data_IF_494187754131
#
_entry.id   IF_494187754131
#
_cell.length_a   1.000
_cell.length_b   1.000
_cell.length_c   1.000
_cell.angle_alpha   90.00
_cell.angle_beta   90.00
_cell.angle_gamma   90.00
#
_symmetry.space_group_name_H-M   'P 1'
#
loop_
_entity.id
_entity.type
_entity.pdbx_description
1 polymer ?
#
# COMPACT_ATOMS: atom_id res chain seq x y z
N UNK A 1 7.21 5.06 -27.93
CA UNK A 1 6.04 4.23 -27.81
C UNK A 1 4.87 5.54 -27.16
N UNK A 2 4.22 5.53 -28.00
CA UNK A 2 2.72 5.88 -27.88
C UNK A 2 2.07 5.30 -26.70
N UNK A 3 1.68 5.29 -25.45
CA UNK A 3 1.54 4.62 -24.49
C UNK A 3 -0.22 5.00 -25.09
N UNK A 4 -0.69 3.88 -25.28
CA UNK A 4 -2.39 3.59 -25.11
C UNK A 4 -2.82 3.68 -23.69
N UNK A 5 -3.28 5.35 -23.41
CA UNK A 5 -3.17 5.21 -21.84
C UNK A 5 -5.28 4.43 -21.97
N UNK A 6 -5.69 4.54 -22.95
CA UNK A 6 -7.09 3.87 -22.42
C UNK A 6 -7.58 2.16 -22.09
N UNK A 7 -6.22 1.73 -22.70
CA UNK A 7 -5.62 -0.04 -22.28
C UNK A 7 -4.52 0.03 -21.31
N UNK A 8 -4.07 0.92 -20.99
CA UNK A 8 -2.98 1.02 -20.01
C UNK A 8 -3.58 0.88 -18.65
N UNK A 9 -4.28 -0.65 -18.26
CA UNK A 9 -4.73 -1.16 -16.38
C UNK A 9 -4.05 -1.46 -15.52
N UNK A 10 -3.83 -1.28 -14.56
CA UNK A 10 -3.16 -1.56 -13.58
C UNK A 10 -3.69 -2.97 -12.85
N UNK A 11 -3.68 -4.02 -12.78
CA UNK A 11 -3.67 -5.26 -12.51
C UNK A 11 -3.21 -5.69 -11.17
N UNK A 12 -3.70 -5.99 -9.99
CA UNK A 12 -3.65 -6.31 -8.84
C UNK A 12 -3.95 -7.73 -8.09
N UNK A 13 -3.79 -8.73 -8.24
CA UNK A 13 -4.90 -10.20 -8.19
C UNK A 13 -5.71 -10.41 -8.78
N UNK A 14 -5.60 -10.29 -9.72
CA UNK A 14 -6.40 -10.10 -10.74
C UNK A 14 -8.10 -9.27 -11.04
N UNK A 15 -7.11 -8.26 -9.92
CA UNK A 15 -8.17 -7.11 -10.17
C UNK A 15 -7.37 -6.19 -11.30
N UNK A 16 -8.84 -5.32 -11.92
CA UNK A 16 -7.94 -3.98 -12.80
C UNK A 16 -8.66 -2.92 -12.14
N UNK A 17 -7.61 -1.83 -12.64
CA UNK A 17 -7.69 -0.62 -11.63
C UNK A 17 -7.26 0.34 -12.96
N UNK A 18 -7.81 1.59 -13.31
CA UNK A 18 -7.72 3.12 -14.41
C UNK A 18 -6.98 3.71 -13.64
N UNK A 19 -6.58 3.76 -12.25
CA UNK A 19 -5.77 4.72 -11.47
C UNK A 19 -4.72 4.52 -11.23
N UNK A 20 -3.80 4.76 -11.01
CA UNK A 20 -2.06 4.20 -10.40
C UNK A 20 -2.17 4.81 -9.06
N UNK A 21 -3.18 5.56 -8.22
CA UNK A 21 -2.96 6.60 -7.10
C UNK A 21 -3.27 5.52 -5.98
N UNK A 22 -2.85 5.47 -5.05
CA UNK A 22 -3.88 4.97 -3.88
C UNK A 22 -4.08 5.60 -2.55
N UNK A 23 -4.71 5.58 -2.00
CA UNK A 23 -5.36 7.09 -0.81
C UNK A 23 -4.73 6.36 0.34
N UNK A 24 -3.95 6.85 1.48
CA UNK A 24 -3.66 7.00 2.17
C UNK A 24 -4.97 7.26 3.25
N UNK A 25 -5.85 7.24 3.78
CA UNK A 25 -6.92 7.82 5.01
C UNK A 25 -6.36 8.10 6.37
N UNK A 26 -5.80 7.39 6.73
CA UNK A 26 -4.78 7.41 8.37
C UNK A 26 -5.51 8.82 8.63
N UNK A 27 -5.67 9.68 8.14
CA UNK A 27 -5.17 11.59 9.06
C UNK A 27 -5.99 12.53 8.54
N UNK A 28 -6.51 11.94 7.29
CA UNK A 28 -7.38 12.92 6.44
C UNK A 28 -8.91 12.95 6.89
N UNK A 29 -9.95 13.82 7.19
CA UNK A 29 -10.95 14.58 7.10
C UNK A 29 -11.84 13.27 6.08
N UNK A 30 -12.97 13.19 6.20
CA UNK A 30 -14.06 12.70 5.40
C UNK A 30 -14.18 13.66 3.68
N UNK A 31 -14.21 14.76 4.06
CA UNK A 31 -14.46 15.63 2.86
C UNK A 31 -12.80 15.54 1.73
N UNK A 32 -11.87 15.39 2.80
CA UNK A 32 -10.42 15.13 2.07
C UNK A 32 -10.68 13.64 1.21
N UNK A 33 -11.42 12.78 1.64
CA UNK A 33 -11.30 11.30 1.36
C UNK A 33 -12.41 11.26 -0.14
N UNK A 34 -13.38 11.62 0.10
CA UNK A 34 -14.19 12.75 -0.70
C UNK A 34 -14.20 12.95 -2.00
N UNK A 35 -13.00 14.12 -1.83
CA UNK A 35 -12.78 14.78 -2.81
C UNK A 35 -11.23 13.97 -3.56
N UNK A 36 -10.78 13.39 -2.93
CA UNK A 36 -9.57 12.62 -3.69
C UNK A 36 -10.77 11.21 -4.02
N UNK A 37 -11.79 10.62 -3.86
CA UNK A 37 -12.47 9.92 -4.80
C UNK A 37 -13.19 10.50 -5.79
N UNK A 38 -13.40 11.66 -5.69
CA UNK A 38 -14.45 12.23 -6.68
C UNK A 38 -13.26 13.27 -8.18
N UNK A 39 -12.55 13.61 -7.68
CA UNK A 39 -11.55 14.45 -8.59
C UNK A 39 -10.61 13.92 -8.37
N UNK A 40 -9.14 12.89 -7.94
CA UNK A 40 -8.32 12.56 -8.43
C UNK A 40 -8.34 10.94 -8.62
N UNK A 41 -9.55 10.19 -8.63
CA UNK A 41 -10.20 8.67 -9.42
C UNK A 41 -9.41 8.06 -8.44
N UNK A 42 -9.57 8.15 -6.90
CA UNK A 42 -8.61 7.21 -6.29
C UNK A 42 -9.71 5.80 -6.06
N UNK A 43 -9.10 5.06 -6.64
CA UNK A 43 -9.84 3.61 -6.86
C UNK A 43 -9.47 2.79 -5.61
N UNK A 44 -8.37 2.66 -4.35
CA UNK A 44 -7.60 1.93 -3.32
C UNK A 44 -7.48 2.97 -2.26
N UNK A 45 -8.43 2.83 -1.30
CA UNK A 45 -8.06 3.22 -0.58
C UNK A 45 -7.71 2.55 0.82
N UNK A 46 -6.31 2.98 1.70
CA UNK A 46 -5.77 2.45 2.50
C UNK A 46 -6.63 2.41 3.83
N UNK A 47 -6.91 1.66 4.93
CA UNK A 47 -7.56 1.65 6.40
C UNK A 47 -6.64 1.21 7.58
N UNK A 48 -6.57 1.46 8.51
CA UNK A 48 -6.09 1.12 9.63
C UNK A 48 -6.54 0.90 10.99
N UNK A 49 -6.88 -0.54 10.84
CA UNK A 49 -8.19 -1.32 11.80
C UNK A 49 -7.65 -0.79 13.09
N UNK A 50 -6.94 -0.47 13.46
CA UNK A 50 -5.95 -0.52 15.13
C UNK A 50 -6.87 1.34 15.32
N UNK A 51 -7.08 1.99 14.47
CA UNK A 51 -8.03 3.50 14.61
C UNK A 51 -9.88 2.85 14.79
N UNK A 52 -9.97 1.51 14.61
CA UNK A 52 -11.30 1.51 14.15
C UNK A 52 -11.81 1.15 15.43
N UNK A 53 -11.58 1.06 16.28
CA UNK A 53 -12.29 1.08 17.80
C UNK A 53 -12.67 2.25 18.54
N UNK A 54 -12.22 3.87 17.73
CA UNK A 54 -12.77 4.73 18.13
C UNK A 54 -14.01 5.49 17.77
N UNK A 55 -14.45 4.41 16.99
CA UNK A 55 -15.92 4.58 15.97
C UNK A 55 -15.48 5.54 14.62
N UNK A 56 -14.38 5.63 14.76
CA UNK A 56 -14.41 5.76 13.21
C UNK A 56 -14.53 5.22 11.97
N UNK A 57 -14.40 3.71 11.86
CA UNK A 57 -14.05 2.62 11.09
C UNK A 57 -15.65 2.62 10.69
N UNK A 58 -16.99 2.59 11.36
CA UNK A 58 -17.86 3.05 10.92
C UNK A 58 -18.49 4.01 10.11
N UNK A 59 -17.97 4.55 10.42
CA UNK A 59 -18.24 6.23 9.89
C UNK A 59 -17.50 6.67 8.19
N UNK A 60 -16.34 5.48 8.43
CA UNK A 60 -15.62 5.59 6.88
C UNK A 60 -16.11 4.70 5.95
N UNK A 61 -16.84 3.69 6.49
CA UNK A 61 -17.12 2.64 5.52
C UNK A 61 -18.38 3.13 4.82
N UNK A 62 -19.38 4.15 5.73
CA UNK A 62 -20.64 4.69 5.20
C UNK A 62 -20.31 5.86 4.02
N UNK A 63 -19.11 6.37 3.88
CA UNK A 63 -18.62 7.07 2.74
C UNK A 63 -17.78 6.61 2.07
N UNK A 64 -17.64 5.73 2.01
CA UNK A 64 -16.52 4.85 0.94
C UNK A 64 -17.55 3.99 -0.53
N UNK A 65 -17.50 4.73 -1.39
CA UNK A 65 -18.85 4.11 -2.63
C UNK A 65 -18.27 2.68 -2.52
N UNK A 66 -19.15 1.62 -2.93
CA UNK A 66 -19.12 0.10 -3.53
C UNK A 66 -18.02 0.00 -4.41
N UNK A 67 -17.67 1.08 -5.45
CA UNK A 67 -16.32 0.44 -6.16
C UNK A 67 -15.54 1.11 -5.97
N UNK A 68 -14.88 1.70 -4.81
CA UNK A 68 -13.54 1.83 -4.31
C UNK A 68 -13.08 0.20 -3.59
N UNK A 69 -12.22 -0.18 -3.60
CA UNK A 69 -11.26 -1.34 -2.94
C UNK A 69 -10.55 -0.68 -1.53
N UNK A 70 -11.18 -1.33 -0.39
CA UNK A 70 -10.70 -1.56 0.57
C UNK A 70 -9.39 -1.55 0.87
N UNK A 71 -8.31 -1.45 0.95
CA UNK A 71 -6.79 -1.90 1.82
C UNK A 71 -7.11 -1.63 3.08
N UNK A 72 -7.22 -2.50 3.86
CA UNK A 72 -7.17 -2.75 5.00
C UNK A 72 -5.44 -2.99 5.29
N UNK A 73 -4.63 -1.80 6.32
CA UNK A 73 -3.46 -2.47 6.54
C UNK A 73 -3.21 -3.44 8.13
N UNK A 74 -1.91 -3.62 8.17
CA UNK A 74 -1.72 -4.33 9.09
C UNK A 74 -0.74 -3.40 10.17
N UNK A 75 -0.90 -2.25 10.50
CA UNK A 75 -0.25 -0.90 11.00
C UNK A 75 -0.54 -1.42 12.47
N UNK A 76 0.54 -1.34 13.70
CA UNK A 76 0.80 -1.99 15.28
C UNK A 76 1.16 -3.53 15.01
N UNK A 77 1.27 -4.18 13.82
CA UNK A 77 1.82 -5.30 13.84
C UNK A 77 3.65 -5.35 13.55
N UNK A 78 3.72 -6.54 14.56
CA UNK A 78 5.35 -6.42 15.23
C UNK A 78 5.82 -7.55 14.70
N UNK A 79 4.93 -8.42 13.99
CA UNK A 79 5.24 -9.72 13.74
C UNK A 79 4.39 -10.70 12.46
N UNK A 80 4.76 -11.85 11.64
CA UNK A 80 3.93 -12.18 11.08
C UNK A 80 2.58 -13.03 11.50
N UNK A 81 2.34 -13.18 12.64
CA UNK A 81 1.23 -13.42 13.34
C UNK A 81 0.18 -12.74 13.71
N UNK A 82 0.66 -11.56 14.45
CA UNK A 82 -0.07 -10.17 14.57
C UNK A 82 -0.38 -9.82 13.10
N UNK A 83 0.05 -9.41 12.35
CA UNK A 83 -0.53 -9.05 10.85
C UNK A 83 -1.03 -10.09 10.16
N UNK A 84 -1.15 -11.27 10.27
CA UNK A 84 -2.12 -12.50 9.57
C UNK A 84 -3.27 -12.22 10.64
N UNK A 85 -3.20 -12.00 11.96
CA UNK A 85 -4.45 -11.94 12.98
C UNK A 85 -5.18 -10.84 12.28
N UNK A 86 -5.03 -9.53 12.22
CA UNK A 86 -5.04 -8.18 11.71
C UNK A 86 -6.23 -8.31 10.21
N UNK A 87 -4.81 -9.13 9.79
CA UNK A 87 -6.00 -9.32 7.84
C UNK A 87 -6.90 -9.78 8.08
N UNK A 88 -7.28 -11.02 8.85
CA UNK A 88 -8.14 -11.91 9.14
C UNK A 88 -9.47 -11.21 9.53
N UNK A 89 -9.40 -10.28 10.72
CA UNK A 89 -10.16 -9.62 11.37
C UNK A 89 -10.75 -8.47 10.47
N UNK A 90 -9.74 -8.14 9.12
CA UNK A 90 -10.24 -7.27 8.61
C UNK A 90 -11.65 -7.58 7.46
N UNK A 91 -10.91 -9.01 6.89
CA UNK A 91 -11.63 -9.72 5.86
C UNK A 91 -13.66 -9.84 6.66
N UNK A 92 -13.09 -9.93 7.81
CA UNK A 92 -14.37 -10.51 9.03
C UNK A 92 -15.15 -9.35 9.04
N UNK A 93 -14.75 -8.53 9.26
CA UNK A 93 -15.39 -6.92 9.04
C UNK A 93 -16.06 -6.42 8.13
N UNK A 94 -15.79 -7.37 6.63
CA UNK A 94 -16.12 -6.70 5.35
C UNK A 94 -15.25 -5.61 4.52
N UNK A 95 -14.27 -5.66 5.13
CA UNK A 95 -13.21 -5.05 3.97
C UNK A 95 -12.78 -5.58 2.77
N UNK A 96 -13.24 -7.02 3.06
CA UNK A 96 -12.81 -7.43 1.38
C UNK A 96 -11.38 -8.47 1.92
N UNK A 97 -11.18 -8.78 0.56
CA UNK A 97 -9.55 -9.96 0.52
C UNK A 97 -8.49 -8.85 0.56
N UNK A 98 -8.30 -7.80 -0.03
CA UNK A 98 -7.00 -6.60 -0.16
C UNK A 98 -6.36 -6.70 1.22
N UNK A 99 -5.44 -6.78 1.43
CA UNK A 99 -4.55 -6.67 2.21
C UNK A 99 -3.26 -5.97 2.13
N UNK A 100 -2.96 -4.36 2.99
CA UNK A 100 -1.49 -4.34 2.78
C UNK A 100 -0.74 -4.76 4.28
N UNK A 101 0.36 -5.26 4.01
CA UNK A 101 1.56 -5.67 5.09
C UNK A 101 2.21 -4.90 5.66
N UNK A 102 2.32 -4.30 7.09
CA UNK A 102 2.86 -2.98 7.48
C UNK A 102 3.04 -4.42 8.92
N UNK A 103 4.79 -4.27 9.04
CA UNK A 103 4.94 -5.54 10.08
C UNK A 103 6.52 -4.22 10.54
N UNK A 104 6.74 -3.49 12.05
CA UNK A 104 7.20 -2.89 12.54
C UNK A 104 7.63 -3.21 13.65
N UNK A 105 8.71 -3.66 14.08
CA UNK A 105 9.53 -3.71 15.17
C UNK A 105 9.68 -2.44 15.82
N UNK A 106 10.32 -1.63 14.94
CA UNK A 106 10.20 -0.29 15.76
C UNK A 106 9.02 1.01 15.60
N UNK A 107 8.51 1.50 16.52
CA UNK A 107 7.76 2.10 16.73
C UNK A 107 7.93 3.72 16.36
N UNK A 108 9.42 3.86 16.35
CA UNK A 108 9.88 4.99 16.11
C UNK A 108 10.65 5.81 14.95
N UNK A 109 10.89 4.83 13.81
CA UNK A 109 10.62 4.87 12.43
C UNK A 109 9.98 4.37 11.56
N UNK A 110 9.16 3.47 12.20
CA UNK A 110 8.35 2.97 10.93
C UNK A 110 8.54 2.12 10.19
N UNK A 111 9.86 1.76 10.24
CA UNK A 111 10.74 0.89 9.32
C UNK A 111 9.96 -0.51 8.99
N UNK A 112 10.05 -1.51 7.98
CA UNK A 112 9.40 -2.50 7.72
C UNK A 112 10.65 -3.45 7.89
N UNK A 113 9.98 -4.88 8.41
CA UNK A 113 10.69 -6.08 8.92
C UNK A 113 10.30 -6.68 7.76
N UNK A 114 11.31 -6.68 6.78
CA UNK A 114 11.80 -7.90 5.58
C UNK A 114 11.11 -9.10 5.66
N UNK A 115 11.92 -9.91 6.86
CA UNK A 115 11.78 -11.00 6.96
C UNK A 115 10.09 -11.56 7.89
N UNK A 116 9.87 -10.95 8.48
CA UNK A 116 8.20 -11.02 8.81
C UNK A 116 7.33 -10.72 7.97
N UNK A 117 7.44 -9.92 7.23
CA UNK A 117 6.93 -9.19 6.03
C UNK A 117 6.55 -10.70 4.78
N UNK A 118 7.76 -11.67 4.53
CA UNK A 118 7.83 -12.64 3.62
C UNK A 118 6.83 -13.71 4.24
N UNK A 119 6.66 -14.19 5.62
CA UNK A 119 5.91 -14.95 6.36
C UNK A 119 4.68 -14.40 5.97
N UNK A 120 3.80 -13.23 6.79
CA UNK A 120 2.78 -12.62 6.52
C UNK A 120 2.28 -13.33 5.39
N UNK A 121 2.57 -12.57 4.19
CA UNK A 121 2.85 -12.48 2.87
C UNK A 121 1.95 -14.05 2.05
N UNK A 122 3.47 -15.39 2.94
CA UNK A 122 3.04 -16.51 2.54
C UNK A 122 1.73 -17.11 2.67
N UNK A 123 1.23 -17.12 4.12
CA UNK A 123 0.66 -17.73 4.87
C UNK A 123 -0.85 -16.85 4.04
N UNK A 124 -0.83 -15.48 4.10
CA UNK A 124 -1.73 -14.68 3.61
C UNK A 124 -2.37 -15.10 2.07
N UNK A 125 -1.70 -14.80 1.32
CA UNK A 125 -1.62 -15.42 -0.05
C UNK A 125 -2.14 -17.00 -0.22
N UNK A 126 -1.95 -17.98 0.51
CA UNK A 126 -2.35 -19.09 0.43
C UNK A 126 -3.41 -18.93 0.90
N UNK A 127 -4.46 -17.99 1.82
CA UNK A 127 -5.74 -18.00 1.97
C UNK A 127 -6.46 -16.91 1.15
N UNK A 128 -6.16 -16.93 0.04
CA UNK A 128 -6.54 -16.16 -0.91
C UNK A 128 -6.73 -14.44 -0.85
N UNK A 129 -5.95 -14.19 0.24
CA UNK A 129 -6.02 -12.52 -0.07
C UNK A 129 -4.91 -12.01 -0.84
N UNK A 130 -5.55 -11.06 -1.37
CA UNK A 130 -4.36 -9.84 -2.40
C UNK A 130 -3.92 -9.00 -1.52
N UNK A 131 -2.29 -9.55 -1.29
CA UNK A 131 -1.27 -8.95 -0.55
C UNK A 131 -0.64 -8.50 -0.93
N UNK A 132 -0.67 -6.87 -0.82
CA UNK A 132 0.49 -5.85 -0.61
C UNK A 132 1.59 -5.30 0.03
N UNK A 133 2.81 -6.52 0.32
CA UNK A 133 3.69 -6.01 1.09
C UNK A 133 4.48 -4.51 0.84
N UNK A 134 4.33 -3.69 2.16
CA UNK A 134 5.56 -2.73 2.37
C UNK A 134 6.55 -3.43 2.95
N UNK A 135 7.90 -2.80 1.95
CA UNK A 135 9.19 -3.75 2.27
C UNK A 135 10.27 -2.86 2.30
N UNK A 136 11.33 -3.02 2.66
CA UNK A 136 12.67 -2.38 2.85
C UNK A 136 13.44 -2.32 1.63
N UNK A 137 13.70 -1.64 0.37
CA UNK A 137 14.02 -2.26 -0.88
C UNK A 137 15.19 -3.09 -0.88
N UNK A 138 14.53 -4.43 -1.43
CA UNK A 138 15.75 -5.25 -1.65
C UNK A 138 15.43 -6.11 -2.71
N UNK A 139 16.36 -6.62 -3.40
CA UNK A 139 15.90 -7.42 -4.99
C UNK A 139 15.47 -8.43 -4.41
N UNK A 140 16.55 -9.70 -3.52
CA UNK A 140 16.18 -11.07 -3.12
C UNK A 140 14.65 -10.62 -2.19
N UNK A 141 14.84 -9.56 -1.17
CA UNK A 141 13.72 -10.24 -0.33
C UNK A 141 12.28 -9.61 -1.43
N UNK A 142 12.13 -8.81 -2.88
CA UNK A 142 10.66 -8.73 -3.60
C UNK A 142 10.79 -10.04 -4.05
N UNK A 143 12.57 -10.54 -4.99
CA UNK A 143 11.91 -12.06 -5.43
C UNK A 143 10.95 -12.92 -4.24
N UNK A 144 11.53 -12.75 -2.72
CA UNK A 144 10.93 -13.77 -1.49
C UNK A 144 9.46 -13.51 -2.12
N UNK A 145 9.37 -12.21 -1.59
CA UNK A 145 7.95 -12.06 -1.89
C UNK A 145 7.21 -12.06 -2.90
N UNK A 146 7.39 -11.93 -4.39
CA UNK A 146 6.75 -12.38 -5.54
C UNK A 146 6.48 -14.19 -5.25
N UNK A 147 7.99 -14.98 -5.04
CA UNK A 147 7.37 -16.44 -4.59
C UNK A 147 6.80 -16.92 -3.77
N UNK A 148 6.36 -15.98 -2.28
CA UNK A 148 5.07 -16.17 -1.41
C UNK A 148 4.06 -15.94 -2.00
N UNK A 149 3.56 -15.18 -3.16
CA UNK A 149 2.41 -14.68 -3.70
C UNK A 149 2.00 -13.36 -3.39
N UNK A 150 2.97 -12.39 -3.45
CA UNK A 150 2.53 -11.07 -3.47
C UNK A 150 1.61 -10.38 -4.37
N UNK A 151 0.92 -9.54 -4.42
CA UNK A 151 0.45 -9.46 -5.99
C UNK A 151 0.58 -7.65 -6.82
N UNK A 152 1.98 -7.13 -5.79
CA UNK A 152 2.95 -6.26 -5.92
C UNK A 152 3.83 -6.33 -4.97
N UNK A 153 4.83 -5.29 -5.59
CA UNK A 153 5.99 -5.13 -4.45
C UNK A 153 5.81 -3.49 -3.62
N UNK A 154 5.63 -2.79 -2.46
CA UNK A 154 5.23 -1.60 -1.78
C UNK A 154 6.87 -1.06 -1.46
N UNK A 155 7.67 -0.71 -1.99
CA UNK A 155 9.39 -0.36 -1.49
C UNK A 155 8.89 0.68 -0.97
N UNK A 156 9.75 1.14 0.15
CA UNK A 156 9.55 2.71 0.92
C UNK A 156 10.65 3.83 -0.19
N UNK A 157 10.12 4.70 -0.26
CA UNK A 157 11.14 5.82 -1.04
C UNK A 157 12.01 6.22 0.12
N UNK A 158 11.11 6.70 1.53
CA UNK A 158 11.67 7.01 2.60
C UNK A 158 11.71 7.13 3.64
N UNK A 159 11.49 7.34 5.18
CA UNK A 159 11.31 6.80 6.41
C UNK A 159 9.55 7.81 6.01
N UNK A 160 8.07 6.93 6.74
CA UNK A 160 6.97 7.55 6.81
C UNK A 160 6.90 8.17 7.56
N UNK A 161 6.17 9.49 6.79
CA UNK A 161 6.35 10.41 7.34
C UNK A 161 7.30 12.12 7.74
N UNK A 162 8.37 11.48 7.05
CA UNK A 162 10.15 12.20 6.25
C UNK A 162 9.87 13.21 5.90
N UNK A 163 8.39 13.05 4.87
CA UNK A 163 8.72 13.91 3.18
C UNK A 163 9.63 13.98 2.71
N UNK A 164 10.39 13.35 2.66
CA UNK A 164 12.15 13.41 1.96
C UNK A 164 11.77 12.87 0.08
N UNK A 165 10.86 12.10 -0.17
CA UNK A 165 10.62 12.31 -1.42
C UNK A 165 11.19 10.17 -1.61
N UNK A 166 11.87 10.08 -2.95
CA UNK A 166 12.42 8.60 -3.28
C UNK A 166 13.90 8.76 -2.96
N UNK A 167 14.28 8.87 -1.75
CA UNK A 167 15.64 8.39 -1.48
C UNK A 167 16.24 7.03 -1.96
N UNK A 168 15.14 6.46 -2.08
CA UNK A 168 15.89 4.82 -2.19
C UNK A 168 15.86 4.81 -4.20
N UNK A 169 15.81 6.14 -4.92
CA UNK A 169 15.81 5.59 -6.06
C UNK A 169 16.05 4.90 -6.63
N UNK A 170 17.19 4.56 -6.89
CA UNK A 170 18.02 3.81 -7.71
C UNK A 170 17.79 1.87 -7.44
N UNK A 171 17.95 2.16 -5.68
CA UNK A 171 16.93 0.65 -5.61
C UNK A 171 15.53 0.27 -5.93
N UNK A 172 14.84 0.99 -5.95
CA UNK A 172 13.33 0.90 -6.55
C UNK A 172 13.54 0.76 -8.08
N UNK A 173 14.50 1.18 -8.87
CA UNK A 173 14.63 1.47 -10.32
C UNK A 173 14.90 0.07 -10.54
N UNK A 174 16.12 -0.59 -10.17
CA UNK A 174 16.22 -1.76 -9.90
C UNK A 174 15.49 -2.94 -9.92
N UNK A 175 13.81 -2.54 -8.68
CA UNK A 175 13.19 -3.76 -8.60
C UNK A 175 12.41 -3.99 -9.71
N UNK A 176 11.69 -2.15 -10.17
CA UNK A 176 11.18 -2.17 -11.47
C UNK A 176 11.74 -2.87 -12.78
N UNK A 177 13.23 -2.89 -12.67
CA UNK A 177 13.74 -3.78 -14.25
C UNK A 177 13.65 -5.38 -13.89
N UNK A 178 13.58 -5.78 -12.99
CA UNK A 178 14.06 -7.00 -12.58
C UNK A 178 12.48 -8.22 -11.85
N UNK A 179 11.51 -7.44 -11.38
CA UNK A 179 10.65 -7.86 -11.04
C UNK A 179 8.85 -7.57 -11.99
N UNK A 180 8.64 -8.56 -12.35
CA UNK A 180 7.15 -8.95 -13.16
C UNK A 180 6.43 -8.53 -12.27
N UNK A 181 6.23 -8.17 -10.95
CA UNK A 181 5.12 -7.71 -10.23
C UNK A 181 5.09 -5.75 -10.46
N UNK A 182 3.91 -5.58 -10.33
CA UNK A 182 3.93 -4.24 -10.04
C UNK A 182 5.02 -3.48 -9.22
N UNK A 183 5.73 -2.34 -9.13
CA UNK A 183 5.63 -1.63 -7.88
C UNK A 183 5.20 -0.67 -7.52
N UNK A 184 4.91 -0.35 -6.32
CA UNK A 184 4.03 1.09 -5.60
C UNK A 184 5.49 1.53 -4.58
N UNK A 185 5.44 2.99 -5.23
CA UNK A 185 6.37 3.48 -4.30
C UNK A 185 5.31 3.78 -2.77
N UNK A 186 5.85 3.49 -1.79
CA UNK A 186 5.31 3.97 -0.56
C UNK A 186 5.93 4.47 0.84
N UNK A 187 5.38 5.37 1.08
CA UNK A 187 6.28 5.93 1.87
C UNK A 187 6.87 7.14 1.61
N UNK A 188 7.19 8.69 2.52
CA UNK A 188 8.15 9.41 2.10
C UNK A 188 8.00 10.80 1.02
N UNK A 189 6.58 10.38 0.30
CA UNK A 189 6.18 10.90 -0.86
C UNK A 189 4.57 12.05 0.21
N UNK A 190 5.21 13.44 -0.04
CA UNK A 190 4.34 14.26 0.38
C UNK A 190 4.81 15.74 -0.19
N UNK A 191 4.99 15.52 -1.49
CA UNK A 191 4.41 16.89 -2.42
C UNK A 191 4.59 16.19 -4.08
N UNK A 192 3.55 16.68 -4.69
CA UNK A 192 3.07 16.48 -6.27
C UNK A 192 4.03 16.26 -6.51
N UNK A 193 5.53 17.28 -7.12
CA UNK A 193 6.91 16.78 -7.80
C UNK A 193 7.17 15.23 -7.11
N UNK A 194 7.08 14.86 -5.96
CA UNK A 194 7.56 13.61 -5.66
C UNK A 194 6.84 12.35 -6.29
N UNK A 195 5.49 12.74 -6.45
CA UNK A 195 4.10 11.85 -7.30
C UNK A 195 4.84 11.84 -8.48
N UNK A 196 4.98 12.56 -9.04
CA UNK A 196 5.45 12.79 -10.57
C UNK A 196 6.92 11.78 -10.59
N UNK A 197 7.94 12.45 -10.11
CA UNK A 197 9.21 11.21 -9.92
C UNK A 197 9.07 9.95 -10.09
N UNK A 198 7.61 9.85 -8.96
CA UNK A 198 7.88 8.23 -9.02
C UNK A 198 7.10 7.69 -10.28
N UNK A 199 5.69 7.83 -10.72
CA UNK A 199 5.02 7.90 -11.78
C UNK A 199 6.19 7.91 -13.31
N UNK A 200 6.71 8.82 -13.78
CA UNK A 200 8.16 9.44 -14.52
C UNK A 200 9.13 7.77 -14.47
N UNK A 201 9.29 7.21 -13.51
CA UNK A 201 10.12 6.11 -13.12
C UNK A 201 9.12 4.56 -13.70
N UNK A 202 7.69 4.81 -14.13
CA UNK A 202 7.32 3.81 -14.43
C UNK A 202 6.49 2.97 -13.01
N UNK A 203 6.77 3.70 -12.18
CA UNK A 203 6.03 2.93 -10.64
C UNK A 203 4.43 3.59 -10.45
N UNK A 204 3.92 2.81 -9.54
CA UNK A 204 2.95 2.94 -8.94
C UNK A 204 2.72 4.20 -7.80
N UNK A 205 1.98 4.67 -7.54
CA UNK A 205 2.53 5.84 -5.97
C UNK A 205 1.34 5.67 -5.18
N UNK A 206 1.87 5.37 -3.70
CA UNK A 206 0.94 5.30 -2.27
C UNK A 206 1.26 6.62 -1.51
N UNK A 207 0.23 7.44 -1.69
CA UNK A 207 0.29 8.43 -0.63
C UNK A 207 -0.49 8.19 0.35
N UNK A 208 0.39 8.14 1.46
CA UNK A 208 -0.15 7.03 2.85
C UNK A 208 0.43 8.58 3.52
N UNK A 209 0.05 9.32 4.22
CA UNK A 209 0.27 10.63 5.91
C UNK A 209 0.97 11.71 5.52
N UNK A 210 0.24 12.94 6.08
CA UNK A 210 1.22 13.96 5.87
C UNK A 210 1.68 13.96 7.03
N UNK A 211 3.10 15.17 6.40
CA UNK A 211 4.26 15.09 7.24
C UNK A 211 4.11 14.88 9.09
N UNK A 212 4.93 14.27 9.72
CA UNK A 212 4.42 14.44 11.19
C UNK A 212 5.34 15.64 11.82
N UNK A 213 4.67 16.00 12.46
CA UNK A 213 4.78 17.88 13.07
C UNK A 213 6.14 17.86 13.69
#
# INVERSE_FOLDING_TARGET
KNIDLANDKLVLGGHEFTSRFILGSGKFSLDLVKACIEKADAQIITLALRRANDGGLANILDYIPDNVTLLPNTSGARNADEAVRIARLSRELGCGDFVKIEIMRDSKYLLPDNFETIKATEILAKEGFVVMPYMYPDLNVARDLANAGAACIMPLGAPIGSNKGICTKEFIQILIDEIDLPIIVDAGIGRPSQACEAMEMLSLIHISEPTRP
#
